data_IF_241216400492
#
_entry.id   IF_241216400492
#
_cell.length_a   1.000
_cell.length_b   1.000
_cell.length_c   1.000
_cell.angle_alpha   90.00
_cell.angle_beta   90.00
_cell.angle_gamma   90.00
#
_symmetry.space_group_name_H-M   'P 1'
#
loop_
_entity.id
_entity.type
_entity.pdbx_description
1 polymer ?
#
# COMPACT_ATOMS: atom_id res chain seq x y z
N UNK A 1 80.78 -12.18 -4.39
CA UNK A 1 79.83 -11.28 -4.68
C UNK A 1 78.14 -11.95 -4.76
N UNK A 2 78.20 -12.60 -4.67
CA UNK A 2 76.82 -13.34 -5.92
C UNK A 2 75.96 -13.71 -4.85
N UNK A 3 75.57 -13.66 -3.15
CA UNK A 3 74.83 -13.68 -2.06
C UNK A 3 73.40 -12.62 -2.25
N UNK A 4 74.08 -11.38 -2.67
CA UNK A 4 73.00 -10.51 -2.28
C UNK A 4 72.22 -10.38 -3.89
N UNK A 5 72.51 -10.80 -5.11
CA UNK A 5 71.46 -10.42 -5.81
C UNK A 5 70.57 -11.95 -5.76
N UNK A 6 70.53 -12.60 -5.40
CA UNK A 6 69.93 -14.37 -4.62
C UNK A 6 68.58 -13.12 -4.18
N UNK A 7 69.20 -12.78 -2.95
CA UNK A 7 68.40 -12.59 -1.81
C UNK A 7 67.49 -11.62 -2.78
N UNK A 8 68.03 -9.99 -3.29
CA UNK A 8 67.12 -9.10 -3.93
C UNK A 8 65.82 -10.03 -5.22
N UNK A 9 66.36 -10.90 -5.90
CA UNK A 9 65.66 -11.73 -6.82
C UNK A 9 64.81 -11.86 -5.82
N UNK A 10 64.53 -12.92 -4.84
CA UNK A 10 64.26 -13.86 -3.91
C UNK A 10 62.94 -12.89 -3.16
N UNK A 11 63.45 -12.00 -2.98
CA UNK A 11 62.43 -10.83 -1.59
C UNK A 11 60.98 -10.52 -3.71
N UNK A 12 62.20 -9.73 -4.36
CA UNK A 12 61.17 -9.33 -5.45
C UNK A 12 60.27 -10.20 -6.44
N UNK A 13 60.06 -11.62 -6.02
CA UNK A 13 59.65 -12.91 -6.42
C UNK A 13 58.05 -12.45 -5.69
N UNK A 14 59.09 -12.70 -4.24
CA UNK A 14 57.62 -13.01 -2.64
C UNK A 14 56.83 -11.66 -3.25
N UNK A 15 57.63 -10.57 -3.12
CA UNK A 15 56.49 -8.95 -2.83
C UNK A 15 55.70 -9.29 -3.99
N UNK A 16 55.80 -9.13 -5.51
CA UNK A 16 55.25 -9.34 -6.71
C UNK A 16 53.94 -10.36 -7.04
N UNK A 17 54.36 -11.75 -6.01
CA UNK A 17 53.48 -12.65 -5.36
C UNK A 17 52.39 -12.41 -4.84
N UNK A 18 52.77 -11.80 -3.66
CA UNK A 18 51.95 -11.57 -2.29
C UNK A 18 51.23 -9.78 -3.18
N UNK A 19 51.48 -9.05 -3.69
CA UNK A 19 51.06 -7.92 -4.04
C UNK A 19 49.60 -8.36 -5.36
N UNK A 20 50.12 -8.94 -6.44
CA UNK A 20 49.25 -9.56 -6.92
C UNK A 20 48.13 -10.15 -6.66
N UNK A 21 48.19 -11.49 -5.77
CA UNK A 21 47.56 -12.03 -4.88
C UNK A 21 46.61 -11.29 -3.80
N UNK A 22 47.25 -10.30 -3.35
CA UNK A 22 46.26 -9.33 -2.72
C UNK A 22 45.80 -8.68 -2.85
N UNK A 23 46.23 -8.21 -4.40
CA UNK A 23 45.43 -7.06 -5.15
C UNK A 23 44.12 -8.08 -5.98
N UNK A 24 44.41 -8.66 -6.39
CA UNK A 24 43.57 -10.18 -7.36
C UNK A 24 41.95 -10.21 -6.02
N UNK A 25 42.47 -10.60 -5.35
CA UNK A 25 41.59 -10.94 -4.24
C UNK A 25 41.03 -9.70 -3.57
N UNK A 26 41.76 -8.33 -3.35
CA UNK A 26 40.64 -7.51 -2.83
C UNK A 26 39.83 -7.13 -4.14
N UNK A 27 40.69 -7.21 -5.33
CA UNK A 27 38.97 -6.41 -6.24
C UNK A 27 38.27 -7.34 -6.28
N UNK A 28 38.87 -8.87 -6.24
CA UNK A 28 37.27 -9.48 -6.85
C UNK A 28 36.55 -9.93 -5.56
N UNK A 29 37.03 -9.71 -4.42
CA UNK A 29 36.18 -9.39 -3.32
C UNK A 29 35.22 -8.07 -3.93
N UNK A 30 35.68 -6.57 -3.64
CA UNK A 30 35.26 -5.83 -4.03
C UNK A 30 34.14 -5.86 -5.12
N UNK A 31 34.63 -6.23 -6.59
CA UNK A 31 33.95 -6.56 -7.23
C UNK A 31 32.27 -7.37 -7.15
N UNK A 32 32.76 -8.21 -6.44
CA UNK A 32 31.67 -9.31 -6.39
C UNK A 32 30.93 -8.42 -5.19
N UNK A 33 31.12 -7.79 -4.15
CA UNK A 33 30.12 -7.01 -3.41
C UNK A 33 29.50 -5.93 -3.85
N UNK A 34 29.75 -5.17 -5.06
CA UNK A 34 28.99 -4.03 -5.58
C UNK A 34 28.52 -4.74 -6.89
N UNK A 35 29.15 -5.92 -7.66
CA UNK A 35 27.83 -6.19 -8.80
C UNK A 35 26.67 -7.21 -7.77
N UNK A 36 27.08 -7.88 -6.52
CA UNK A 36 25.62 -8.09 -5.59
C UNK A 36 25.21 -6.92 -4.78
N UNK A 37 25.26 -5.58 -4.61
CA UNK A 37 24.38 -4.78 -4.38
C UNK A 37 24.17 -4.24 -5.74
N UNK A 38 24.48 -4.01 -6.98
CA UNK A 38 24.08 -3.44 -8.33
C UNK A 38 22.75 -4.27 -8.55
N UNK A 39 22.98 -5.95 -8.33
CA UNK A 39 22.06 -6.78 -8.58
C UNK A 39 21.03 -6.70 -7.76
N UNK A 40 20.99 -6.20 -6.21
CA UNK A 40 19.94 -6.26 -5.80
C UNK A 40 19.05 -4.77 -5.81
N UNK A 41 19.88 -4.05 -6.18
CA UNK A 41 19.27 -2.72 -7.09
C UNK A 41 18.49 -2.71 -7.93
N UNK A 42 19.20 -3.88 -8.88
CA UNK A 42 18.41 -3.98 -10.05
C UNK A 42 17.14 -5.11 -9.87
N UNK A 43 17.23 -5.96 -9.04
CA UNK A 43 16.22 -6.91 -8.77
C UNK A 43 15.45 -6.18 -8.51
N UNK A 44 14.31 -6.00 -8.94
CA UNK A 44 13.22 -4.92 -9.31
C UNK A 44 12.06 -4.62 -7.79
N UNK A 45 12.18 -3.50 -7.64
CA UNK A 45 11.69 -3.25 -6.17
C UNK A 45 9.94 -3.65 -6.42
N UNK A 46 8.98 -3.98 -5.45
CA UNK A 46 7.69 -4.49 -6.33
C UNK A 46 6.49 -3.74 -4.95
N UNK A 47 6.15 -2.83 -5.74
CA UNK A 47 5.39 -2.33 -4.23
C UNK A 47 4.18 -3.11 -4.25
N UNK A 48 3.68 -3.71 -3.33
CA UNK A 48 2.71 -4.88 -2.51
C UNK A 48 1.77 -4.47 -1.96
N UNK A 49 0.06 -4.45 -2.10
CA UNK A 49 -0.84 -4.87 -1.52
C UNK A 49 -1.24 -5.89 -0.81
N UNK A 50 -2.12 -5.44 -0.11
CA UNK A 50 -2.73 -7.15 0.82
C UNK A 50 -3.19 -8.17 -0.03
N UNK A 51 -2.89 -9.46 -0.14
CA UNK A 51 -3.26 -10.57 -0.79
C UNK A 51 -4.88 -10.58 -0.81
N UNK A 52 -5.45 -9.83 0.16
CA UNK A 52 -7.06 -10.02 0.56
C UNK A 52 -7.53 -8.81 1.07
N UNK A 53 -9.02 -8.67 0.68
CA UNK A 53 -9.50 -7.42 1.02
C UNK A 53 -10.22 -6.75 2.00
N UNK A 54 -9.89 -5.43 2.34
CA UNK A 54 -9.79 -4.79 3.54
C UNK A 54 -11.33 -5.04 3.73
N UNK A 55 -11.92 -5.15 4.53
CA UNK A 55 -13.31 -5.20 5.08
C UNK A 55 -13.34 -3.88 6.26
N UNK A 56 -14.25 -3.18 6.40
CA UNK A 56 -14.74 -2.31 7.15
C UNK A 56 -15.96 -1.69 6.92
N UNK A 57 -16.57 -1.10 8.09
CA UNK A 57 -17.59 -0.67 8.52
C UNK A 57 -18.03 0.65 8.25
N UNK A 58 -19.42 1.75 7.92
CA UNK A 58 -19.97 2.35 7.82
C UNK A 58 -19.66 3.37 9.28
N UNK A 59 -19.08 4.21 8.95
CA UNK A 59 -18.24 5.02 10.37
C UNK A 59 -17.60 4.99 10.42
N UNK A 60 -16.58 3.95 10.75
CA UNK A 60 -15.14 3.77 10.79
C UNK A 60 -14.15 4.40 10.49
N UNK A 61 -12.82 4.47 10.87
CA UNK A 61 -11.57 4.64 9.91
C UNK A 61 -11.08 3.33 9.25
N UNK A 62 -10.35 3.47 8.10
CA UNK A 62 -9.99 2.61 7.89
C UNK A 62 -8.75 2.93 7.10
N UNK A 63 -7.59 2.25 7.58
CA UNK A 63 -5.87 2.16 6.92
C UNK A 63 -5.82 1.18 5.63
N UNK A 64 -5.41 1.57 4.68
CA UNK A 64 -5.46 1.30 3.22
C UNK A 64 -3.64 0.68 3.15
N UNK A 65 -3.34 -0.35 3.41
CA UNK A 65 -1.42 -0.14 3.86
C UNK A 65 -0.97 -0.60 2.08
N UNK A 66 -0.03 0.30 1.88
CA UNK A 66 1.25 0.03 0.47
C UNK A 66 2.79 -0.37 1.39
N UNK A 67 3.31 -1.08 0.41
CA UNK A 67 4.20 -1.05 1.19
C UNK A 67 5.66 -1.10 -0.15
N UNK A 68 7.06 -0.38 -0.08
CA UNK A 68 7.84 -1.16 -1.16
C UNK A 68 8.04 -2.40 -0.63
N UNK A 69 9.14 -3.27 -1.68
CA UNK A 69 9.61 -4.40 -1.13
C UNK A 69 11.02 -4.73 -2.09
N UNK A 70 11.68 -5.05 -1.73
CA UNK A 70 12.78 -4.94 -0.23
C UNK A 70 12.24 -3.26 0.52
N UNK A 71 12.20 -3.66 1.58
CA UNK A 71 12.06 -2.28 2.74
C UNK A 71 13.03 -1.11 2.64
N UNK A 72 12.81 -0.17 1.41
CA UNK A 72 13.62 0.77 1.04
C UNK A 72 12.58 1.97 1.36
N UNK A 73 13.88 2.77 1.49
CA UNK A 73 13.79 4.18 2.03
C UNK A 73 12.80 4.97 0.27
N UNK A 74 11.54 5.12 0.88
CA UNK A 74 10.48 5.88 0.00
C UNK A 74 10.86 7.40 -0.27
N UNK A 75 11.44 7.93 -0.18
CA UNK A 75 12.26 9.80 0.03
C UNK A 75 12.92 9.61 -1.59
N UNK A 76 11.80 10.61 -2.03
CA UNK A 76 12.03 10.93 -3.53
C UNK A 76 11.11 10.54 -4.48
N UNK A 77 9.88 9.36 -3.98
CA UNK A 77 8.45 9.35 -4.54
C UNK A 77 7.51 10.02 -4.22
N UNK A 78 7.07 10.55 -5.25
CA UNK A 78 5.47 10.85 -4.89
C UNK A 78 4.61 9.76 -4.75
N UNK A 79 3.36 9.54 -4.05
CA UNK A 79 2.14 9.14 -3.80
C UNK A 79 0.91 9.48 -4.45
N UNK A 80 0.47 8.56 -5.16
CA UNK A 80 -1.13 9.13 -5.82
C UNK A 80 -1.42 8.16 -5.41
N UNK A 81 -2.91 7.84 -4.63
CA UNK A 81 -3.94 7.46 -4.45
C UNK A 81 -5.58 7.61 -5.16
N UNK A 82 -5.79 6.51 -6.19
CA UNK A 82 -6.87 6.66 -7.21
C UNK A 82 -7.90 5.83 -6.55
N UNK A 83 -9.38 5.75 -7.04
CA UNK A 83 -10.40 4.74 -6.81
C UNK A 83 -10.16 4.03 -8.55
N UNK A 84 -10.83 2.89 -9.26
CA UNK A 84 -11.49 2.41 -10.17
C UNK A 84 -12.07 3.08 -10.69
N UNK A 85 -12.92 3.86 -10.26
CA UNK A 85 -14.19 4.66 -10.65
C UNK A 85 -13.52 6.50 -10.67
N UNK A 86 -12.41 6.25 -10.28
CA UNK A 86 -12.05 7.96 -11.16
C UNK A 86 -10.51 7.78 -11.07
N UNK A 87 -9.80 8.45 -12.01
CA UNK A 87 -8.38 8.62 -12.42
C UNK A 87 -8.06 10.08 -11.53
N UNK A 88 -9.12 10.65 -10.87
CA UNK A 88 -8.88 11.79 -10.03
C UNK A 88 -7.93 11.96 -8.47
N UNK A 89 -7.27 11.92 -7.91
CA UNK A 89 -6.75 11.79 -6.54
C UNK A 89 -7.89 11.83 -5.80
N UNK A 90 -8.05 10.59 -4.58
CA UNK A 90 -8.21 11.09 -3.95
C UNK A 90 -7.32 11.07 -2.85
N UNK A 91 -6.00 10.94 -2.98
CA UNK A 91 -5.11 11.76 -2.35
C UNK A 91 -3.84 11.92 -3.13
N UNK A 92 -3.56 12.58 -3.12
CA UNK A 92 -1.62 12.92 -3.78
C UNK A 92 -0.76 13.68 -3.03
N UNK A 93 0.18 12.60 -2.63
CA UNK A 93 1.62 13.47 -1.67
C UNK A 93 2.08 13.42 -2.80
N UNK A 94 3.00 14.98 -2.77
CA UNK A 94 3.66 15.41 -3.94
C UNK A 94 4.55 16.72 -3.06
N UNK A 95 5.85 16.49 -3.39
CA UNK A 95 6.76 18.25 -2.97
C UNK A 95 6.26 18.14 -1.24
N UNK A 96 5.84 17.19 -0.99
CA UNK A 96 5.91 17.04 0.76
C UNK A 96 4.46 17.69 1.31
N UNK A 97 3.58 18.12 0.65
CA UNK A 97 1.96 18.47 -0.29
C UNK A 97 1.00 17.35 -0.08
N UNK A 98 0.06 17.69 1.08
CA UNK A 98 -0.70 16.44 0.27
C UNK A 98 -2.34 16.88 -0.37
N UNK A 99 -2.51 16.48 -1.24
CA UNK A 99 -3.46 17.35 -2.46
C UNK A 99 -4.86 16.50 -2.46
N UNK A 100 -6.19 16.67 -2.42
CA UNK A 100 -6.89 15.81 -2.59
C UNK A 100 -8.23 16.78 -3.42
N UNK A 101 -8.47 16.13 -4.53
CA UNK A 101 -8.72 16.62 -5.47
C UNK A 101 -10.59 15.88 -5.61
N UNK A 102 -10.70 14.73 -5.01
CA UNK A 102 -12.60 14.74 -4.90
C UNK A 102 -12.80 15.38 -3.83
N UNK A 103 -13.85 16.19 -3.73
CA UNK A 103 -14.56 16.62 -2.84
C UNK A 103 -15.71 15.67 -1.81
N UNK A 104 -15.83 14.85 -1.77
CA UNK A 104 -16.67 13.89 -0.90
C UNK A 104 -15.13 12.88 -0.21
N UNK A 105 -14.04 12.94 -0.50
CA UNK A 105 -12.66 12.51 0.25
C UNK A 105 -11.82 13.98 1.03
N UNK A 106 -12.62 15.08 0.70
CA UNK A 106 -11.64 16.32 1.29
C UNK A 106 -12.30 16.26 2.83
N UNK A 107 -11.20 16.41 3.48
CA UNK A 107 -10.90 16.12 5.18
C UNK A 107 -11.60 14.93 5.91
N UNK A 108 -11.37 13.74 5.04
CA UNK A 108 -11.63 12.72 5.92
C UNK A 108 -10.48 11.69 5.33
N UNK A 109 -9.45 12.20 4.45
CA UNK A 109 -8.38 11.47 3.72
C UNK A 109 -6.83 11.94 4.82
N UNK A 110 -5.95 11.16 5.03
CA UNK A 110 -4.75 11.02 5.94
C UNK A 110 -3.61 10.27 5.36
N UNK A 111 -2.91 10.96 4.96
CA UNK A 111 -1.59 10.39 4.23
C UNK A 111 -0.60 9.45 5.10
N UNK A 112 -0.48 8.70 5.87
CA UNK A 112 0.20 7.93 6.70
C UNK A 112 1.71 7.54 6.69
N UNK A 113 2.69 8.20 6.93
CA UNK A 113 4.38 7.74 6.60
C UNK A 113 4.88 7.41 7.70
N UNK A 114 4.62 5.69 8.61
CA UNK A 114 5.20 5.39 9.53
C UNK A 114 6.30 4.95 8.93
N UNK A 115 7.40 5.67 9.74
CA UNK A 115 8.94 4.94 9.57
C UNK A 115 9.51 4.76 8.14
N UNK A 116 9.16 5.50 6.77
CA UNK A 116 9.17 5.86 5.29
C UNK A 116 8.78 4.44 5.14
N UNK A 117 8.54 3.23 5.89
CA UNK A 117 8.07 2.25 5.05
C UNK A 117 6.78 1.88 4.45
N UNK A 118 5.34 2.15 5.47
CA UNK A 118 4.25 2.70 4.95
C UNK A 118 3.55 3.59 4.14
N UNK A 119 3.02 3.69 2.51
CA UNK A 119 2.61 5.02 1.98
C UNK A 119 1.11 4.81 1.79
N UNK A 120 0.74 4.57 3.25
CA UNK A 120 -0.50 4.02 3.75
C UNK A 120 -1.52 5.28 3.53
N UNK A 121 -3.20 4.85 2.95
CA UNK A 121 -4.45 6.13 3.42
C UNK A 121 -5.15 5.77 4.02
N UNK A 122 -5.34 6.25 5.07
CA UNK A 122 -6.50 6.51 6.08
C UNK A 122 -7.71 7.03 5.59
N UNK A 123 -8.47 6.44 5.80
CA UNK A 123 -9.72 7.47 5.11
C UNK A 123 -10.96 7.50 6.80
N UNK A 124 -11.28 8.51 7.22
CA UNK A 124 -12.42 8.38 8.39
C UNK A 124 -14.04 8.43 7.66
N UNK A 125 -14.43 8.20 8.92
CA UNK A 125 -16.26 8.08 8.50
C UNK A 125 -16.31 7.56 7.19
N UNK A 126 -15.90 6.22 7.15
CA UNK A 126 -16.27 5.75 5.65
C UNK A 126 -17.98 5.78 5.65
N UNK A 127 -18.24 5.49 4.04
CA UNK A 127 -19.56 5.42 3.36
C UNK A 127 -19.44 4.34 2.60
N UNK A 128 -20.41 3.87 2.40
CA UNK A 128 -20.74 2.72 1.60
C UNK A 128 -19.99 2.90 -0.32
N UNK A 129 -20.11 3.93 -0.10
CA UNK A 129 -19.91 4.83 -2.01
C UNK A 129 -18.36 4.51 -1.66
N UNK A 130 -17.20 4.81 -0.11
CA UNK A 130 -15.89 4.37 -0.22
C UNK A 130 -15.78 3.33 -0.65
N UNK A 131 -16.18 2.02 -0.65
CA UNK A 131 -16.08 0.62 -1.57
C UNK A 131 -15.93 1.08 -2.95
N UNK A 132 -14.73 0.25 -3.20
CA UNK A 132 -13.99 0.44 -4.29
C UNK A 132 -12.70 -0.29 -4.43
N UNK A 133 -12.20 -0.62 -5.64
CA UNK A 133 -10.97 -0.87 -5.81
C UNK A 133 -9.53 0.61 -5.69
N UNK A 134 -8.77 0.47 -4.98
CA UNK A 134 -7.66 1.13 -4.66
C UNK A 134 -6.55 0.92 -5.83
N UNK A 135 -5.82 2.19 -6.27
CA UNK A 135 -4.86 1.50 -6.95
C UNK A 135 -3.68 2.87 -5.97
N UNK A 136 -2.73 2.38 -5.59
CA UNK A 136 -2.02 3.65 -5.21
C UNK A 136 -0.69 3.11 -5.99
N UNK A 137 -0.59 4.47 -6.78
CA UNK A 137 1.02 4.62 -7.50
C UNK A 137 1.50 5.23 -6.97
N UNK A 138 3.43 4.73 -6.71
CA UNK A 138 4.02 5.24 -6.45
C UNK A 138 5.12 5.61 -7.93
N UNK A 139 5.51 6.52 -8.10
CA UNK A 139 6.13 7.32 -9.01
C UNK A 139 7.34 8.40 -8.93
N UNK A 140 7.74 8.40 -9.73
CA UNK A 140 9.75 9.42 -10.05
C UNK A 140 9.72 10.03 -11.43
N UNK A 141 11.05 10.44 -11.35
CA UNK A 141 11.44 10.83 -12.74
C UNK A 141 11.40 10.28 -13.66
N UNK A 142 11.94 8.26 -12.87
CA UNK A 142 12.60 7.63 -13.64
C UNK A 142 12.21 5.82 -13.33
N UNK A 143 10.82 6.07 -12.68
CA UNK A 143 10.25 4.72 -11.82
C UNK A 143 8.67 4.66 -11.59
N UNK A 144 7.94 4.14 -12.11
CA UNK A 144 6.32 3.84 -11.71
C UNK A 144 6.07 2.72 -11.16
N UNK A 145 5.21 2.66 -10.13
CA UNK A 145 4.76 0.81 -10.03
C UNK A 145 3.29 1.55 -9.48
N UNK A 146 2.69 0.12 -9.12
CA UNK A 146 1.40 0.59 -8.59
C UNK A 146 0.86 -0.98 -7.72
N UNK A 147 0.16 -0.93 -6.59
CA UNK A 147 -0.43 -1.97 -5.82
C UNK A 147 -1.77 -1.46 -5.83
N UNK A 148 -2.88 -2.61 -5.70
CA UNK A 148 -3.97 -2.95 -5.69
C UNK A 148 -4.87 -3.22 -4.60
N UNK A 149 -5.61 -2.60 -4.00
CA UNK A 149 -6.51 -2.79 -3.02
C UNK A 149 -8.08 -2.73 -2.83
N UNK A 150 -8.47 -3.71 -2.82
CA UNK A 150 -10.41 -3.75 -2.57
C UNK A 150 -10.26 -3.72 -1.14
N UNK A 151 -11.40 -2.30 -1.37
CA UNK A 151 -12.13 -2.38 0.19
C UNK A 151 -13.77 -2.35 0.09
N UNK A 152 -14.21 -3.40 0.99
CA UNK A 152 -15.01 -3.80 1.07
C UNK A 152 -15.94 -3.12 2.49
N UNK A 153 -16.94 -2.35 2.08
CA UNK A 153 -18.07 -1.27 3.02
C UNK A 153 -18.85 -2.37 3.38
N UNK A 154 -19.03 -2.37 4.63
CA UNK A 154 -20.49 -3.61 4.93
C UNK A 154 -21.01 -2.04 6.33
N UNK A 155 -22.22 -2.49 6.40
CA UNK A 155 -23.13 -2.13 7.73
C UNK A 155 -23.42 -2.40 8.43
N UNK A 156 -23.22 -1.82 9.75
CA UNK A 156 -23.55 -1.99 11.02
C UNK A 156 -25.30 -2.90 10.83
N UNK A 157 -25.75 -4.20 11.54
CA UNK A 157 -27.20 -4.32 11.52
C UNK A 157 -26.99 -4.28 13.29
N UNK A 158 -27.53 -3.05 13.82
CA UNK A 158 -27.84 -3.20 15.09
C UNK A 158 -29.25 -3.24 14.71
N UNK A 159 -29.99 -4.57 15.04
CA UNK A 159 -30.75 -5.01 15.67
C UNK A 159 -31.54 -4.19 16.89
N UNK A 160 -32.08 -3.31 16.54
CA UNK A 160 -32.71 -2.60 18.14
C UNK A 160 -33.88 -3.81 18.49
N UNK A 161 -33.31 -4.27 19.62
CA UNK A 161 -34.89 -4.79 20.22
C UNK A 161 -36.08 -3.97 20.85
N UNK A 162 -36.92 -4.04 19.67
CA UNK A 162 -38.30 -3.43 19.78
C UNK A 162 -39.05 -3.86 21.00
N UNK A 163 -39.16 -4.08 22.11
CA UNK A 163 -39.95 -5.23 22.91
C UNK A 163 -41.15 -4.37 22.72
N UNK A 164 -42.14 -4.90 21.77
CA UNK A 164 -43.65 -3.90 21.78
C UNK A 164 -44.46 -4.79 22.88
N UNK A 165 -45.22 -3.79 23.54
CA UNK A 165 -46.15 -3.89 24.63
C UNK A 165 -47.08 -5.15 24.63
N UNK A 166 -46.35 -5.78 23.64
CA UNK A 166 -47.10 -7.69 23.80
C UNK A 166 -45.99 -8.16 23.95
N UNK A 167 -44.71 -8.09 24.60
CA UNK A 167 -43.74 -8.83 25.15
C UNK A 167 -42.98 -9.63 24.17
N UNK A 168 -43.25 -9.74 22.18
CA UNK A 168 -42.75 -10.32 21.62
C UNK A 168 -41.93 -9.33 20.95
N UNK A 169 -40.47 -9.89 21.09
CA UNK A 169 -39.17 -8.90 20.30
C UNK A 169 -40.34 -9.13 18.72
N UNK A 170 -39.87 -8.01 18.25
CA UNK A 170 -40.16 -7.48 16.93
C UNK A 170 -38.59 -6.51 16.76
N UNK A 171 -38.47 -7.07 15.30
CA UNK A 171 -37.43 -6.39 14.48
C UNK A 171 -37.90 -5.36 13.77
N UNK A 172 -37.61 -4.35 14.43
CA UNK A 172 -37.95 -2.87 13.11
C UNK A 172 -36.90 -2.96 11.96
N UNK A 173 -36.93 -2.90 10.45
CA UNK A 173 -36.10 -2.49 9.69
C UNK A 173 -35.70 -1.24 9.66
N UNK A 174 -34.67 -0.49 10.42
CA UNK A 174 -34.31 0.46 10.12
C UNK A 174 -33.96 0.21 8.66
N UNK A 175 -34.12 1.11 7.56
CA UNK A 175 -33.78 1.03 6.17
C UNK A 175 -32.10 1.59 5.98
N UNK A 176 -31.55 0.29 5.69
CA UNK A 176 -30.54 0.29 5.52
C UNK A 176 -30.19 1.16 3.65
N UNK A 177 -29.34 2.10 3.25
CA UNK A 177 -29.18 2.23 1.90
C UNK A 177 -28.89 0.70 1.50
N UNK A 178 -29.30 0.26 0.14
CA UNK A 178 -29.73 -1.32 -0.40
C UNK A 178 -27.75 -1.98 -0.57
N UNK A 179 -28.13 -2.71 0.38
CA UNK A 179 -26.95 -3.71 0.19
C UNK A 179 -26.66 -5.01 -0.63
N UNK A 180 -25.89 -4.78 -1.59
CA UNK A 180 -26.18 -6.13 -3.01
C UNK A 180 -25.40 -7.10 -1.83
N UNK A 181 -26.60 -8.22 -1.39
CA UNK A 181 -25.86 -9.04 -0.91
C UNK A 181 -25.95 -10.38 -2.01
N UNK A 182 -24.92 -11.00 -2.39
CA UNK A 182 -24.61 -12.54 -3.33
C UNK A 182 -24.99 -13.43 -2.63
N UNK A 183 -26.41 -13.51 -2.92
CA UNK A 183 -26.82 -15.26 -2.57
C UNK A 183 -26.94 -16.31 -4.07
N UNK A 184 -26.20 -16.82 -4.37
CA UNK A 184 -26.07 -18.06 -5.11
C UNK A 184 -27.16 -17.38 -6.66
N UNK A 185 -26.41 -17.09 -7.56
CA UNK A 185 -26.90 -16.71 -8.89
C UNK A 185 -28.24 -15.47 -9.18
N UNK A 186 -28.78 -15.34 -8.49
CA UNK A 186 -30.32 -14.27 -8.79
C UNK A 186 -29.72 -12.83 -8.32
N UNK A 187 -29.81 -11.96 -9.58
CA UNK A 187 -29.63 -10.78 -8.97
C UNK A 187 -31.00 -10.10 -8.56
N UNK A 188 -30.95 -9.33 -7.50
CA UNK A 188 -32.60 -8.65 -6.88
C UNK A 188 -31.97 -7.03 -7.65
N UNK A 189 -32.95 -6.87 -8.37
CA UNK A 189 -33.51 -5.17 -8.69
C UNK A 189 -33.98 -4.71 -7.28
N UNK A 190 -33.28 -3.63 -6.88
CA UNK A 190 -33.60 -2.62 -5.91
C UNK A 190 -34.81 -1.45 -6.40
N UNK A 191 -36.04 -1.54 -5.90
CA UNK A 191 -37.02 -0.59 -6.18
C UNK A 191 -37.36 0.60 -4.84
N UNK A 192 -36.65 1.91 -5.40
CA UNK A 192 -37.04 2.68 -3.80
C UNK A 192 -38.51 2.89 -3.86
N UNK A 193 -38.33 2.14 -2.48
CA UNK A 193 -39.98 2.26 -1.92
C UNK A 193 -40.16 4.17 -1.39
N UNK A 194 -41.08 5.03 -2.53
CA UNK A 194 -41.41 6.16 -1.71
C UNK A 194 -42.57 6.05 -1.13
N UNK A 195 -42.46 5.76 0.37
CA UNK A 195 -43.61 6.22 0.93
C UNK A 195 -43.49 5.84 2.51
N UNK A 196 -43.06 7.39 2.87
CA UNK A 196 -43.61 7.84 4.07
C UNK A 196 -45.18 7.92 4.29
N UNK A 197 -45.50 7.95 5.82
CA UNK A 197 -46.81 7.92 6.16
C UNK A 197 -46.04 9.24 7.17
N UNK A 198 -46.73 10.51 6.69
CA UNK A 198 -47.44 11.49 7.61
C UNK A 198 -47.81 10.89 9.12
N UNK A 199 -47.68 11.19 9.97
CA UNK A 199 -48.36 11.47 11.13
C UNK A 199 -48.66 12.90 11.76
N UNK A 200 -49.59 13.54 11.57
CA UNK A 200 -50.09 14.44 12.53
C UNK A 200 -51.11 13.83 13.75
#
# INVERSE_FOLDING_TARGET
MGTNKNLSIYLSIYLSIYLSVCLSVCLSVCLSVCLAHMVSFSAGFSFVGPSHPIITYVGDEVMLPAFLSPELNAQGFDIKWTTLKSSSPVLLYQNNSIITRIESYTGRTVFSRENLKYMSLIIRNVRVSDGDLYKCLVFSEQWEDEARINLIVEGHYIASPIISHDGKPSISRMATPCVKIWFFGLALKCKRSTKFPFFV
#
